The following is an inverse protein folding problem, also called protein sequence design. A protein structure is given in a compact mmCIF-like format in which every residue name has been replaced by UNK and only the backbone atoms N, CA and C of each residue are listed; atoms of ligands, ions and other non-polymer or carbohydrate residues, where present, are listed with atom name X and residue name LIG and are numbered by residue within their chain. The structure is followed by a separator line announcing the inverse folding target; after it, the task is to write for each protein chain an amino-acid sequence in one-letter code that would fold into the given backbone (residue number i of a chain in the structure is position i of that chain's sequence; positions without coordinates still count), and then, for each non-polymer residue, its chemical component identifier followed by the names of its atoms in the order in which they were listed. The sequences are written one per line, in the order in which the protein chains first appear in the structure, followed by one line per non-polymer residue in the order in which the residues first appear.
data_IF_145414014904
#
_entry.id   IF_145414014904
#
_cell.length_a   1.000
_cell.length_b   1.000
_cell.length_c   1.000
_cell.angle_alpha   90.00
_cell.angle_beta   90.00
_cell.angle_gamma   90.00
#
_symmetry.space_group_name_H-M   'P 1'
#
loop_
_entity.id
_entity.type
_entity.pdbx_description
1 polymer ?
#
# COMPACT_ATOMS: atom_id res chain seq x y z
N UNK A 1 53.01 -4.56 5.56
CA UNK A 1 53.02 -4.01 4.88
C UNK A 1 51.69 -4.59 3.68
N UNK A 2 51.84 -5.56 2.80
CA UNK A 2 51.03 -5.88 1.89
C UNK A 2 49.31 -6.50 2.30
N UNK A 3 49.37 -6.84 3.58
CA UNK A 3 48.34 -7.98 4.65
C UNK A 3 47.00 -6.69 4.73
N UNK A 4 47.62 -5.34 5.31
CA UNK A 4 46.60 -4.13 5.64
C UNK A 4 46.02 -3.48 4.73
N UNK A 5 46.28 -3.57 3.20
CA UNK A 5 46.06 -2.75 2.25
C UNK A 5 44.89 -3.86 1.74
N UNK A 6 44.95 -5.19 2.14
CA UNK A 6 44.08 -6.11 1.48
C UNK A 6 42.80 -6.07 2.49
N UNK A 7 42.98 -5.75 3.62
CA UNK A 7 41.78 -5.90 4.67
C UNK A 7 41.48 -4.49 4.38
N UNK A 8 42.03 -3.78 4.28
CA UNK A 8 41.27 -2.23 3.88
C UNK A 8 40.51 -2.20 2.74
N UNK A 9 40.53 -2.86 1.68
CA UNK A 9 40.12 -3.35 0.15
C UNK A 9 38.79 -3.94 0.51
N UNK A 10 38.68 -5.36 1.48
CA UNK A 10 38.25 -6.36 1.41
C UNK A 10 36.91 -5.33 2.20
N UNK A 11 37.29 -4.71 3.50
CA UNK A 11 36.63 -3.86 4.31
C UNK A 11 35.78 -2.55 3.50
N UNK A 12 35.99 -2.22 2.67
CA UNK A 12 35.51 -1.27 1.93
C UNK A 12 34.42 -1.47 0.81
N UNK A 13 34.96 -2.91 0.14
CA UNK A 13 34.12 -3.63 -0.89
C UNK A 13 32.66 -4.29 -0.20
N UNK A 14 32.92 -4.46 1.20
CA UNK A 14 32.17 -5.12 2.27
C UNK A 14 31.08 -3.90 2.40
N UNK A 15 31.58 -2.87 2.76
CA UNK A 15 30.31 -1.49 3.19
C UNK A 15 29.92 -1.16 2.24
N UNK A 16 30.21 -1.46 0.69
CA UNK A 16 29.38 -0.35 -0.80
C UNK A 16 28.34 -1.70 -0.91
N UNK A 17 28.71 -3.09 -1.07
CA UNK A 17 28.01 -4.32 -1.32
C UNK A 17 26.65 -3.98 -0.05
N UNK A 18 27.12 -3.71 1.49
CA UNK A 18 26.19 -3.38 1.99
C UNK A 18 25.28 -2.48 2.28
N UNK A 19 25.73 -1.18 1.57
CA UNK A 19 25.31 -0.20 0.94
C UNK A 19 24.23 -0.04 0.09
N UNK A 20 24.38 -0.95 -1.00
CA UNK A 20 23.75 -1.21 -2.32
C UNK A 20 23.09 -2.20 -2.15
N UNK A 21 22.83 -3.41 -1.22
CA UNK A 21 21.55 -4.25 -0.32
C UNK A 21 20.66 -3.05 0.23
N UNK A 22 20.84 -2.41 0.91
CA UNK A 22 19.98 -1.50 1.89
C UNK A 22 19.46 -0.89 1.01
N UNK A 23 19.49 -0.37 -0.20
CA UNK A 23 19.21 0.91 -1.19
C UNK A 23 18.21 -0.75 -2.16
N UNK A 24 18.98 -1.18 -2.46
CA UNK A 24 17.88 -2.08 -3.14
C UNK A 24 16.70 -2.47 -2.38
N UNK A 25 16.39 -2.85 -0.81
CA UNK A 25 15.70 -3.93 -0.11
C UNK A 25 14.37 -2.23 -0.26
N UNK A 26 15.36 -1.47 0.33
CA UNK A 26 14.15 -0.07 0.42
C UNK A 26 14.04 0.52 -1.14
N UNK A 27 14.25 0.00 -2.25
CA UNK A 27 13.48 0.27 -3.55
C UNK A 27 12.43 -0.26 -3.19
N UNK A 28 12.51 -1.92 -2.90
CA UNK A 28 11.61 -3.07 -3.45
C UNK A 28 10.71 -2.52 -1.97
N UNK A 29 10.48 -2.23 -1.11
CA UNK A 29 9.71 -1.82 0.27
C UNK A 29 8.85 -0.73 -0.71
N UNK A 30 9.05 0.28 -1.38
CA UNK A 30 8.78 1.51 -1.92
C UNK A 30 7.52 1.28 -2.78
N UNK A 31 8.36 0.25 -4.10
CA UNK A 31 7.72 -0.19 -5.01
C UNK A 31 6.07 -1.26 -4.52
N UNK A 32 6.57 -1.98 -3.94
CA UNK A 32 5.77 -2.99 -2.94
C UNK A 32 4.48 -2.48 -2.31
N UNK A 33 4.74 -1.11 -1.74
CA UNK A 33 3.93 0.13 -1.13
C UNK A 33 2.96 0.67 -1.98
N UNK A 34 3.54 1.11 -3.09
CA UNK A 34 3.39 1.79 -4.36
C UNK A 34 1.99 0.98 -4.93
N UNK A 35 2.10 -0.01 -5.43
CA UNK A 35 1.44 -1.33 -5.86
C UNK A 35 0.52 -1.50 -4.79
N UNK A 36 0.47 -1.82 -3.06
CA UNK A 36 -0.52 -2.00 -2.40
C UNK A 36 -1.43 -0.43 -1.95
N UNK A 37 -1.05 0.84 -2.69
CA UNK A 37 -1.77 1.94 -2.43
C UNK A 37 -2.65 2.31 -4.15
N UNK A 38 -2.27 1.15 -4.68
CA UNK A 38 -3.06 1.52 -6.15
C UNK A 38 -4.32 0.67 -6.20
N UNK A 39 -4.38 -0.73 -5.40
CA UNK A 39 -4.73 -1.34 -5.25
C UNK A 39 -5.87 -1.33 -4.52
N UNK A 40 -5.41 -0.78 -3.26
CA UNK A 40 -6.47 -0.12 -2.42
C UNK A 40 -7.50 1.25 -2.96
N UNK A 41 -6.63 2.23 -3.48
CA UNK A 41 -7.36 2.90 -4.47
C UNK A 41 -8.24 2.71 -5.40
N UNK A 42 -8.32 1.61 -6.12
CA UNK A 42 -9.09 0.57 -7.19
C UNK A 42 -9.99 0.33 -6.46
N UNK A 43 -10.30 -0.05 -4.88
CA UNK A 43 -10.86 -0.68 -4.14
C UNK A 43 -11.67 0.36 -3.16
N UNK A 44 -11.02 1.53 -3.38
CA UNK A 44 -12.36 2.66 -2.68
C UNK A 44 -13.30 2.89 -3.57
N UNK A 45 -12.68 3.50 -5.26
CA UNK A 45 -13.08 3.43 -6.33
C UNK A 45 -14.59 2.68 -6.39
N UNK A 46 -14.10 1.66 -6.49
CA UNK A 46 -15.23 0.25 -6.76
C UNK A 46 -15.97 0.50 -5.69
N UNK A 47 -15.78 0.67 -4.60
CA UNK A 47 -16.70 0.80 -3.12
C UNK A 47 -17.89 2.22 -3.70
N UNK A 48 -16.87 2.77 -3.75
CA UNK A 48 -17.94 4.76 -4.03
C UNK A 48 -18.96 4.29 -5.19
N UNK A 49 -18.52 3.60 -6.07
CA UNK A 49 -19.56 3.53 -7.36
C UNK A 49 -20.60 2.57 -7.27
N UNK A 50 -19.87 1.54 -6.27
CA UNK A 50 -21.52 0.16 -5.40
C UNK A 50 -22.41 1.53 -4.88
N UNK A 51 -21.48 2.08 -4.15
CA UNK A 51 -22.60 2.92 -2.97
C UNK A 51 -23.53 4.49 -3.88
N UNK A 52 -23.09 4.95 -4.93
CA UNK A 52 -23.69 5.96 -5.85
C UNK A 52 -24.89 4.94 -6.51
N UNK A 53 -24.51 3.34 -6.52
CA UNK A 53 -25.48 2.88 -7.30
C UNK A 53 -26.47 2.22 -6.57
N UNK A 54 -26.66 1.86 -4.86
CA UNK A 54 -27.21 1.34 -4.31
C UNK A 54 -28.02 2.71 -4.10
N UNK A 55 -27.51 4.16 -3.51
CA UNK A 55 -28.60 4.84 -3.22
C UNK A 55 -29.29 5.60 -4.42
N UNK A 56 -29.05 5.34 -5.76
CA UNK A 56 -30.06 5.71 -7.07
C UNK A 56 -30.60 4.66 -6.57
N UNK A 57 -31.01 3.38 -6.47
CA UNK A 57 -31.69 2.21 -6.76
C UNK A 57 -33.09 2.52 -5.01
N UNK A 58 -32.43 3.15 -4.20
CA UNK A 58 -32.86 3.19 -2.56
C UNK A 58 -34.25 4.35 -3.26
N UNK A 59 -33.19 5.34 -4.02
CA UNK A 59 -34.64 6.95 -4.28
C UNK A 59 -35.77 6.52 -5.78
N UNK A 60 -35.40 5.34 -5.97
CA UNK A 60 -36.51 4.77 -7.05
C UNK A 60 -37.45 3.89 -6.40
N UNK A 61 -36.86 3.36 -5.21
CA UNK A 61 -38.03 2.83 -4.43
C UNK A 61 -38.02 0.97 -4.31
N UNK A 62 -36.76 0.98 -5.15
CA UNK A 62 -35.99 -0.41 -6.01
C UNK A 62 -35.35 -1.28 -4.96
N UNK A 63 -34.33 -0.49 -4.13
CA UNK A 63 -33.35 -0.81 -2.95
C UNK A 63 -34.11 -1.03 -1.87
N UNK A 64 -33.04 -1.48 -1.04
CA UNK A 64 -33.30 -1.69 0.37
C UNK A 64 -32.71 -0.67 1.27
N UNK A 65 -32.94 0.08 2.51
CA UNK A 65 -32.23 0.41 3.31
C UNK A 65 -31.20 -0.31 3.90
N UNK A 66 -31.07 -1.55 4.09
CA UNK A 66 -30.32 -2.31 4.51
C UNK A 66 -28.80 -2.54 3.37
N UNK A 67 -29.58 -2.76 2.09
CA UNK A 67 -28.43 -2.61 1.15
C UNK A 67 -27.47 -1.33 1.05
N UNK A 68 -28.11 -0.22 1.27
CA UNK A 68 -27.46 1.21 1.19
C UNK A 68 -26.32 1.37 2.52
N UNK A 69 -27.02 0.55 3.95
CA UNK A 69 -25.94 0.81 5.11
C UNK A 69 -24.38 -0.80 5.00
N UNK A 70 -24.82 -1.34 4.23
CA UNK A 70 -23.65 -2.32 4.56
C UNK A 70 -22.68 -1.94 2.96
N UNK A 71 -23.57 -1.35 2.00
CA UNK A 71 -22.68 -0.31 0.88
C UNK A 71 -21.39 0.78 1.75
N UNK A 72 -22.10 1.70 2.46
CA UNK A 72 -21.35 2.34 3.13
C UNK A 72 -20.65 2.17 4.41
N UNK A 73 -20.35 0.83 4.69
CA UNK A 73 -19.48 -0.12 5.52
C UNK A 73 -18.26 -0.11 4.69
N UNK A 74 -18.59 -0.33 3.31
CA UNK A 74 -16.97 -0.94 2.42
C UNK A 74 -16.26 0.47 2.26
N UNK A 75 -16.91 1.05 2.17
CA UNK A 75 -15.54 2.67 1.67
C UNK A 75 -14.84 2.93 3.22
N UNK A 76 -15.36 2.59 4.40
CA UNK A 76 -14.72 2.86 5.85
C UNK A 76 -13.71 1.92 5.68
N UNK A 77 -14.31 0.91 5.24
CA UNK A 77 -13.39 -0.52 6.01
C UNK A 77 -11.90 -0.54 5.28
N UNK A 78 -12.13 0.16 3.85
CA UNK A 78 -11.39 0.12 3.31
C UNK A 78 -10.15 1.53 3.35
N UNK A 79 -10.47 2.13 3.95
CA UNK A 79 -9.71 3.56 4.11
C UNK A 79 -9.11 3.51 5.25
N UNK A 80 -9.50 2.29 6.48
CA UNK A 80 -8.86 2.14 7.80
C UNK A 80 -7.71 1.33 7.71
N UNK A 81 -8.02 0.67 6.52
CA UNK A 81 -6.82 -0.53 6.37
C UNK A 81 -5.77 0.26 5.54
N UNK A 82 -6.22 1.58 4.90
CA UNK A 82 -5.04 2.33 3.89
C UNK A 82 -4.40 3.03 4.69
N UNK A 83 -5.26 3.69 5.99
CA UNK A 83 -4.15 4.21 6.93
C UNK A 83 -3.55 3.96 8.09
N UNK A 84 -3.61 2.21 8.16
CA UNK A 84 -2.74 1.35 9.10
C UNK A 84 -1.11 1.05 8.12
N UNK A 85 -1.54 0.94 6.84
CA UNK A 85 -0.41 0.90 5.71
C UNK A 85 0.69 1.56 5.19
N UNK A 86 -0.27 2.79 5.61
CA UNK A 86 0.77 4.27 5.75
C UNK A 86 1.62 4.50 6.86
N UNK A 87 0.97 4.24 7.84
CA UNK A 87 1.63 4.27 9.28
C UNK A 87 2.53 2.76 9.97
N UNK A 88 2.76 2.14 9.45
CA UNK A 88 3.49 0.83 9.60
C UNK A 88 4.96 1.31 8.24
N UNK A 89 5.06 2.46 8.27
CA UNK A 89 6.00 2.51 7.03
C UNK A 89 7.33 3.46 7.91
#
# INVERSE_FOLDING_TARGET
MRHGCLQFIARHEDLKADIRAKVEMKLSDLEESRKRIEVQDRTIRTAGRRYEITQLRLREGIGSQLELSEAELQPNKVLCRTVKSANEL
#
